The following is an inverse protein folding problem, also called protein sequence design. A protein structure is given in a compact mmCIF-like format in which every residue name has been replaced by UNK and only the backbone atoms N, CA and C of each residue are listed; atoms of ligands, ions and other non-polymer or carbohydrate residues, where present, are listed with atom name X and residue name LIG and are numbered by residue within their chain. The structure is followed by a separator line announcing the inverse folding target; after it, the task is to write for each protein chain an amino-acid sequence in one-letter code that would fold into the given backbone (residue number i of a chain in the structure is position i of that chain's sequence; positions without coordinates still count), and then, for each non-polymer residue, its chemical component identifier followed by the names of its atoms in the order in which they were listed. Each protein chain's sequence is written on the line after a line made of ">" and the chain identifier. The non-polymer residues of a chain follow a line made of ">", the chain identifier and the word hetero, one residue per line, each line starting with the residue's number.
data_IF_418826788550
#
_entry.id   IF_418826788550
#
_cell.length_a   1.000
_cell.length_b   1.000
_cell.length_c   1.000
_cell.angle_alpha   90.00
_cell.angle_beta   90.00
_cell.angle_gamma   90.00
#
_symmetry.space_group_name_H-M   'P 1'
#
loop_
_entity.id
_entity.type
_entity.pdbx_description
1 polymer ?
#
# COMPACT_ATOMS: atom_id res chain seq x y z
N UNK A 1 17.06 13.64 2.89
CA UNK A 1 16.27 14.53 3.21
C UNK A 1 16.06 15.34 2.05
N UNK A 2 17.03 15.90 1.57
CA UNK A 2 16.88 17.13 0.32
C UNK A 2 15.72 16.59 -0.63
N UNK A 3 15.44 15.75 -0.70
CA UNK A 3 14.61 15.00 -1.99
C UNK A 3 13.29 15.05 -1.73
N UNK A 4 13.27 14.39 -0.65
CA UNK A 4 11.77 14.48 0.05
C UNK A 4 11.28 15.76 0.34
N UNK A 5 11.73 16.57 0.96
CA UNK A 5 11.23 18.01 0.71
C UNK A 5 11.13 19.11 0.25
N UNK A 6 12.21 18.44 -1.24
CA UNK A 6 11.70 19.52 -2.33
C UNK A 6 10.54 19.03 -2.83
N UNK A 7 10.13 17.75 -2.89
CA UNK A 7 9.07 16.83 -3.05
C UNK A 7 7.80 17.39 -2.67
N UNK A 8 7.80 17.67 -1.33
CA UNK A 8 6.63 18.27 -1.10
C UNK A 8 6.45 19.45 -0.47
N UNK A 9 7.88 20.25 -0.88
CA UNK A 9 7.57 21.81 -1.60
C UNK A 9 6.82 22.48 -2.84
N UNK A 10 7.18 20.87 -3.67
CA UNK A 10 6.09 21.59 -5.20
C UNK A 10 5.08 21.08 -4.52
N UNK A 11 4.58 20.29 -3.89
CA UNK A 11 3.01 19.46 -3.31
C UNK A 11 2.16 21.22 -3.53
N UNK A 12 0.71 20.80 -4.29
CA UNK A 12 -0.21 21.90 -4.35
C UNK A 12 -1.29 21.10 -4.03
N UNK A 13 -2.43 21.01 -2.88
CA UNK A 13 -3.24 20.57 -2.41
C UNK A 13 -4.67 21.23 -3.00
N UNK A 14 -5.49 20.57 -3.80
CA UNK A 14 -6.58 20.74 -4.13
C UNK A 14 -8.07 20.79 -3.32
N UNK A 15 -8.84 21.16 -4.46
CA UNK A 15 -10.50 21.34 -3.85
C UNK A 15 -10.72 19.84 -3.41
N UNK A 16 -11.45 19.12 -2.08
CA UNK A 16 -12.05 17.71 -2.03
C UNK A 16 -12.81 18.01 -2.69
N UNK A 17 -12.73 15.91 -3.02
CA UNK A 17 -13.57 15.27 -3.59
C UNK A 17 -14.66 14.33 -2.43
N UNK A 18 -16.22 14.35 -2.67
CA UNK A 18 -16.52 13.73 -1.54
C UNK A 18 -17.53 12.90 -2.05
N UNK A 19 -17.13 11.46 -1.27
CA UNK A 19 -18.41 10.26 -1.46
C UNK A 19 -18.49 9.99 -0.15
N UNK A 20 -19.98 9.79 0.37
CA UNK A 20 -20.60 9.57 1.87
C UNK A 20 -19.60 9.62 2.47
N UNK A 21 -18.95 9.10 2.92
CA UNK A 21 -17.95 9.37 4.91
C UNK A 21 -16.72 9.15 3.89
N UNK A 22 -16.06 9.07 2.85
CA UNK A 22 -15.18 9.74 2.26
C UNK A 22 -14.88 10.83 1.67
N UNK A 23 -13.38 11.61 1.96
CA UNK A 23 -13.06 12.80 1.58
C UNK A 23 -12.18 12.40 0.79
N UNK A 24 -11.58 12.99 -0.32
CA UNK A 24 -10.21 12.81 -0.63
C UNK A 24 -9.86 14.54 -1.21
N UNK A 25 -8.45 14.36 -0.70
CA UNK A 25 -8.04 15.80 -1.50
C UNK A 25 -6.78 15.04 -2.23
N UNK A 26 -6.86 15.71 -3.48
CA UNK A 26 -5.78 15.67 -4.39
C UNK A 26 -4.97 16.57 -4.33
N UNK A 27 -3.49 15.61 -4.27
CA UNK A 27 -2.30 16.20 -4.39
C UNK A 27 -1.21 16.54 -5.88
N UNK A 28 -1.31 17.67 -6.12
CA UNK A 28 -0.71 17.88 -7.66
C UNK A 28 0.94 18.49 -7.31
N UNK A 29 1.74 18.06 -8.13
CA UNK A 29 2.79 18.77 -8.55
C UNK A 29 3.23 18.80 -9.70
N UNK A 30 3.99 20.12 -9.89
CA UNK A 30 4.37 20.55 -10.77
C UNK A 30 6.07 19.82 -11.62
N UNK A 31 6.45 19.35 -10.83
CA UNK A 31 7.23 17.94 -10.86
C UNK A 31 7.33 17.49 -11.81
N UNK A 32 8.21 17.59 -13.17
CA UNK A 32 8.13 16.50 -14.50
C UNK A 32 9.29 15.36 -13.60
N UNK A 33 8.86 14.11 -12.88
CA UNK A 33 9.91 13.59 -12.68
C UNK A 33 10.46 12.44 -14.41
N UNK A 34 11.39 12.65 -14.11
CA UNK A 34 12.09 12.19 -15.57
C UNK A 34 12.35 10.79 -15.85
N UNK A 35 11.27 9.95 -16.94
CA UNK A 35 11.44 9.03 -17.47
C UNK A 35 11.88 7.16 -16.96
N UNK A 36 12.39 7.67 -15.49
CA UNK A 36 12.47 5.99 -15.34
C UNK A 36 11.22 5.41 -14.86
N UNK A 37 10.30 5.07 -15.89
CA UNK A 37 8.66 4.55 -15.59
C UNK A 37 9.44 2.96 -14.92
N UNK A 38 9.48 2.98 -13.59
CA UNK A 38 8.81 1.13 -13.06
C UNK A 38 7.73 1.03 -13.85
N UNK A 39 8.07 -0.68 -14.02
CA UNK A 39 7.22 -1.48 -14.42
C UNK A 39 6.13 -1.71 -13.50
N UNK A 40 4.66 -1.76 -13.45
CA UNK A 40 3.83 -1.68 -12.41
C UNK A 40 3.82 -3.38 -12.24
N UNK A 41 3.69 -3.77 -10.82
CA UNK A 41 3.75 -5.50 -11.19
C UNK A 41 2.35 -5.83 -11.52
N UNK A 42 1.06 -5.91 -11.64
CA UNK A 42 -0.06 -5.55 -12.47
C UNK A 42 0.17 -6.09 -14.01
N UNK A 43 0.72 -5.17 -14.49
CA UNK A 43 1.05 -5.22 -16.04
C UNK A 43 2.50 -6.26 -16.05
N UNK A 44 3.32 -6.35 -15.46
CA UNK A 44 4.03 -7.38 -15.65
C UNK A 44 4.01 -8.89 -15.63
N UNK A 45 2.88 -9.04 -14.30
CA UNK A 45 2.76 -10.21 -14.35
C UNK A 45 1.41 -10.90 -15.53
N UNK A 46 0.40 -9.78 -15.74
CA UNK A 46 -0.31 -10.13 -16.88
C UNK A 46 -0.06 -10.45 -18.07
N UNK A 47 1.65 -9.95 -18.57
CA UNK A 47 2.22 -9.68 -19.96
C UNK A 47 3.07 -11.38 -19.07
N UNK A 48 3.28 -11.78 -18.69
CA UNK A 48 4.53 -12.75 -18.36
C UNK A 48 5.60 -12.44 -18.10
N UNK A 49 5.90 -11.05 -17.76
CA UNK A 49 7.22 -10.48 -17.86
C UNK A 49 7.70 -10.52 -15.78
N UNK A 50 6.75 -10.88 -15.23
CA UNK A 50 7.40 -11.92 -13.93
C UNK A 50 6.67 -12.75 -13.44
N UNK A 51 6.99 -13.39 -12.50
CA UNK A 51 6.44 -14.35 -11.94
C UNK A 51 6.54 -14.32 -9.94
N UNK A 52 5.84 -14.57 -9.66
CA UNK A 52 5.54 -14.58 -8.09
C UNK A 52 5.52 -16.58 -7.27
N UNK A 53 6.27 -17.10 -6.47
CA UNK A 53 6.13 -18.28 -5.95
C UNK A 53 6.59 -17.99 -4.52
N UNK A 54 5.91 -19.51 -3.72
CA UNK A 54 6.67 -19.56 -2.52
C UNK A 54 8.12 -19.94 -2.77
N UNK A 55 8.55 -19.83 -1.65
CA UNK A 55 10.19 -19.21 -1.61
C UNK A 55 10.81 -20.95 -1.54
N UNK A 56 9.88 -22.52 -1.09
CA UNK A 56 9.97 -23.43 -2.18
C UNK A 56 8.43 -24.61 -1.80
N UNK A 57 8.86 -25.94 -1.72
CA UNK A 57 7.27 -26.55 -1.74
C UNK A 57 6.43 -26.69 -0.27
N UNK A 58 7.56 -26.05 0.94
CA UNK A 58 7.27 -26.14 2.22
C UNK A 58 6.50 -24.67 2.21
N UNK A 59 6.94 -23.65 1.25
CA UNK A 59 6.68 -22.59 1.78
C UNK A 59 7.24 -21.72 3.25
N UNK A 60 7.53 -20.23 2.47
CA UNK A 60 8.16 -19.61 4.06
C UNK A 60 6.97 -18.61 4.69
N UNK A 61 6.50 -18.75 5.35
CA UNK A 61 4.97 -17.47 5.68
C UNK A 61 5.60 -16.12 5.58
N UNK A 62 6.79 -15.84 6.36
CA UNK A 62 7.32 -13.82 5.96
C UNK A 62 7.59 -13.80 4.69
N UNK A 63 8.07 -14.83 3.21
CA UNK A 63 8.43 -14.06 2.09
C UNK A 63 8.14 -15.26 1.11
N UNK A 64 7.63 -14.74 0.04
CA UNK A 64 7.93 -14.95 -1.74
C UNK A 64 8.70 -14.61 -2.43
N UNK A 65 8.79 -15.55 -3.20
CA UNK A 65 9.97 -14.84 -4.28
C UNK A 65 9.17 -14.35 -5.54
N UNK A 66 10.02 -12.98 -5.82
CA UNK A 66 9.72 -12.54 -7.15
C UNK A 66 10.71 -12.93 -8.38
N UNK A 67 10.24 -13.11 -9.33
CA UNK A 67 10.94 -13.28 -10.46
C UNK A 67 11.20 -12.29 -11.50
N UNK A 68 11.34 -11.40 -11.90
CA UNK A 68 11.33 -10.08 -12.78
C UNK A 68 12.21 -10.54 -14.15
N UNK A 69 11.79 -10.83 -15.01
CA UNK A 69 12.17 -11.46 -16.66
C UNK A 69 11.96 -10.01 -17.44
N UNK A 70 11.58 -8.93 -16.84
CA UNK A 70 11.89 -7.69 -17.58
C UNK A 70 13.05 -6.96 -17.89
N UNK A 71 13.36 -6.70 -18.93
CA UNK A 71 14.21 -5.46 -18.69
C UNK A 71 14.28 -4.42 -18.07
N UNK A 72 12.97 -3.80 -17.48
CA UNK A 72 12.56 -2.86 -16.68
C UNK A 72 12.71 -3.13 -14.99
N UNK A 73 12.93 -2.62 -14.74
CA UNK A 73 12.50 -2.43 -12.51
C UNK A 73 10.84 -2.62 -12.65
N UNK A 74 11.14 -3.67 -11.91
CA UNK A 74 9.10 -3.15 -11.36
C UNK A 74 9.04 -2.93 -9.84
N UNK A 75 8.08 -1.84 -9.51
CA UNK A 75 7.54 -1.57 -8.37
C UNK A 75 6.33 -2.59 -7.83
N UNK A 76 6.42 -2.97 -6.17
CA UNK A 76 5.29 -3.67 -6.01
C UNK A 76 5.19 -2.52 -4.76
N UNK A 77 4.06 -2.27 -4.52
CA UNK A 77 3.89 -1.67 -3.17
C UNK A 77 3.62 -2.05 -2.01
N UNK A 78 3.78 -1.38 -0.74
CA UNK A 78 3.10 -1.81 0.70
C UNK A 78 1.78 -1.72 0.59
N UNK A 79 1.23 -3.03 0.94
CA UNK A 79 -0.30 -3.09 1.01
C UNK A 79 -1.15 -3.93 0.10
N UNK A 80 -0.08 -4.01 -1.24
CA UNK A 80 -0.62 -4.82 -2.40
C UNK A 80 -1.07 -6.17 -2.00
N UNK A 81 -2.52 -6.42 -2.39
CA UNK A 81 -2.95 -7.69 -2.30
C UNK A 81 -1.89 -8.85 -3.61
N UNK A 82 -1.43 -10.39 -3.05
CA UNK A 82 -0.90 -11.09 -4.00
C UNK A 82 -1.72 -12.42 -3.41
N UNK A 83 -2.57 -12.88 -4.64
CA UNK A 83 -3.49 -13.79 -4.77
C UNK A 83 -3.20 -15.56 -5.04
N UNK A 84 -3.43 -16.86 -4.68
CA UNK A 84 -3.29 -17.82 -5.56
C UNK A 84 -2.19 -18.48 -4.52
N UNK A 85 -1.47 -19.24 -4.80
CA UNK A 85 -0.55 -20.13 -4.14
C UNK A 85 -1.24 -21.31 -3.05
N UNK A 86 -0.42 -20.99 -1.75
CA UNK A 86 -0.75 -21.79 -0.84
C UNK A 86 -2.37 -20.90 0.12
N UNK A 87 -2.08 -19.40 0.11
CA UNK A 87 -2.86 -18.26 0.82
C UNK A 87 -2.49 -17.07 0.46
N UNK A 88 -3.73 -15.92 0.65
CA UNK A 88 -3.55 -14.95 -0.23
C UNK A 88 -2.49 -14.24 0.77
N UNK A 89 -1.47 -13.32 -0.01
CA UNK A 89 -0.93 -11.99 1.11
C UNK A 89 -1.01 -10.53 0.46
N UNK A 90 -0.05 -9.73 1.85
CA UNK A 90 -0.24 -8.46 1.64
C UNK A 90 1.71 -8.19 1.23
N UNK A 91 1.82 -7.84 0.88
CA UNK A 91 3.24 -7.19 0.75
C UNK A 91 3.26 -5.98 2.20
N UNK A 92 4.55 -5.99 2.71
CA UNK A 92 4.95 -4.97 3.81
C UNK A 92 5.34 -4.17 3.53
N UNK A 93 6.25 -3.85 2.75
CA UNK A 93 7.26 -2.86 2.01
C UNK A 93 6.94 -2.22 0.81
N UNK A 94 7.05 -1.32 0.32
CA UNK A 94 7.14 -0.98 -1.48
C UNK A 94 8.83 -1.46 -1.94
N UNK A 95 8.63 -2.44 -2.63
CA UNK A 95 9.78 -3.19 -3.03
C UNK A 95 10.48 -2.16 -4.21
N UNK A 96 11.48 -2.44 -5.15
CA UNK A 96 11.64 -2.11 -6.40
C UNK A 96 12.76 -3.58 -7.10
N UNK A 97 12.07 -4.33 -7.79
CA UNK A 97 12.89 -5.61 -8.46
C UNK A 97 13.60 -4.94 -9.62
N UNK A 98 15.17 -5.24 -9.53
CA UNK A 98 15.72 -5.11 -10.47
C UNK A 98 15.18 -6.10 -11.97
N UNK A 99 15.55 -5.27 -12.93
CA UNK A 99 15.70 -5.95 -14.60
C UNK A 99 16.59 -7.35 -13.91
N UNK A 100 15.98 -8.63 -14.96
CA UNK A 100 16.23 -9.65 -15.43
C UNK A 100 16.84 -10.28 -13.64
N UNK A 101 16.21 -9.89 -12.62
CA UNK A 101 16.41 -10.09 -11.29
C UNK A 101 15.78 -11.19 -10.59
N UNK A 102 15.86 -11.89 -9.49
CA UNK A 102 15.17 -13.25 -8.61
C UNK A 102 15.50 -12.24 -7.09
N UNK A 103 14.48 -12.09 -6.20
CA UNK A 103 14.53 -11.70 -4.89
C UNK A 103 13.54 -12.26 -4.04
N UNK A 104 13.33 -12.66 -2.38
CA UNK A 104 12.59 -12.97 -2.03
C UNK A 104 12.01 -11.37 -1.49
N UNK A 105 10.37 -11.63 -1.64
CA UNK A 105 10.01 -10.09 -1.07
C UNK A 105 9.33 -10.49 0.39
N UNK A 106 9.33 -9.31 1.35
CA UNK A 106 8.21 -9.96 2.74
C UNK A 106 6.71 -9.47 2.84
N UNK A 107 6.27 -10.50 3.73
CA UNK A 107 4.78 -10.60 2.98
C UNK A 107 3.70 -10.98 4.29
N UNK A 108 2.78 -10.34 4.75
CA UNK A 108 1.98 -11.08 5.55
C UNK A 108 0.44 -12.21 5.03
N UNK A 109 0.61 -12.99 5.53
CA UNK A 109 -1.09 -13.77 4.73
C UNK A 109 -2.26 -13.21 5.80
N UNK A 110 -3.12 -13.09 4.69
CA UNK A 110 -4.62 -12.36 4.81
C UNK A 110 -5.30 -13.70 4.46
N UNK A 111 -5.17 -14.65 4.68
CA UNK A 111 -5.94 -15.83 4.62
C UNK A 111 -5.58 -17.16 5.41
N UNK A 112 -6.48 -17.12 6.64
CA UNK A 112 -5.62 -18.18 7.62
C UNK A 112 -6.17 -19.57 7.41
N UNK A 113 -7.08 -19.61 6.97
CA UNK A 113 -8.10 -21.20 6.64
C UNK A 113 -7.35 -22.13 6.21
N UNK A 114 -6.56 -21.53 4.75
CA UNK A 114 -6.28 -21.87 3.62
C UNK A 114 -4.83 -22.42 3.93
N UNK A 115 -4.38 -23.66 3.47
CA UNK A 115 -2.89 -24.40 3.36
C UNK A 115 -2.33 -25.23 2.50
N UNK A 116 -3.21 -25.21 1.16
CA UNK A 116 -3.28 -25.83 -0.31
C UNK A 116 -2.78 -24.96 -1.11
N UNK A 117 -2.25 -25.07 -2.26
CA UNK A 117 -2.35 -24.51 -3.63
C UNK A 117 -3.77 -24.62 -4.46
N UNK A 118 -3.65 -23.78 -4.99
CA UNK A 118 -5.04 -23.50 -6.01
C UNK A 118 -4.47 -22.89 -7.28
N UNK A 119 -3.26 -22.60 -7.16
CA UNK A 119 -2.23 -22.07 -8.73
C UNK A 119 -1.11 -22.65 -8.14
N UNK A 120 -0.30 -22.63 -9.46
CA UNK A 120 0.88 -22.95 -9.47
C UNK A 120 2.20 -21.13 -8.97
N UNK A 121 1.38 -20.11 -8.69
CA UNK A 121 2.12 -19.01 -8.31
C UNK A 121 0.77 -18.05 -8.34
N UNK A 122 1.17 -16.56 -7.64
CA UNK A 122 0.36 -15.50 -7.35
C UNK A 122 0.40 -14.46 -8.17
N UNK A 123 -1.14 -14.01 -8.16
CA UNK A 123 -1.06 -12.98 -9.43
C UNK A 123 -1.90 -12.06 -8.39
N UNK A 124 -1.52 -10.69 -8.67
CA UNK A 124 -1.81 -9.25 -8.33
C UNK A 124 -3.45 -9.52 -8.29
N UNK A 125 -3.85 -8.81 -7.11
CA UNK A 125 -5.12 -8.44 -7.15
C UNK A 125 -5.89 -7.04 -7.30
N UNK A 126 -6.91 -6.82 -6.76
CA UNK A 126 -7.33 -4.82 -7.27
C UNK A 126 -7.56 -4.58 -5.80
N UNK A 127 -7.16 -5.42 -5.13
CA UNK A 127 -7.24 -5.29 -3.83
C UNK A 127 -6.15 -4.70 -2.69
N UNK A 128 -6.07 -4.04 -2.05
CA UNK A 128 -4.79 -3.55 -0.79
C UNK A 128 -4.86 -3.46 0.36
N UNK A 129 -4.63 -4.03 1.14
CA UNK A 129 -4.75 -3.48 2.49
C UNK A 129 -5.62 -2.33 3.37
N UNK A 130 -6.50 -2.35 3.50
CA UNK A 130 -7.53 -1.20 4.11
C UNK A 130 -6.79 -0.32 4.86
N UNK A 131 -6.91 0.89 5.23
CA UNK A 131 -6.10 1.85 6.08
C UNK A 131 -5.99 1.11 7.30
N UNK A 132 -6.79 0.97 7.98
CA UNK A 132 -6.47 0.65 9.90
C UNK A 132 -5.68 -0.74 9.59
N UNK A 133 -6.04 -1.63 8.99
CA UNK A 133 -4.87 -2.83 8.69
C UNK A 133 -3.92 -2.17 8.09
N UNK A 134 -4.18 -1.46 6.84
CA UNK A 134 -1.97 -0.58 6.86
C UNK A 134 -1.31 -0.01 7.63
N UNK A 135 -2.30 0.45 8.40
CA UNK A 135 -1.68 1.47 9.70
C UNK A 135 -0.85 0.27 10.71
N UNK A 136 -1.64 -0.86 10.58
CA UNK A 136 -1.35 -1.63 12.12
C UNK A 136 -0.23 -2.36 11.74
N UNK A 137 -0.14 -2.85 10.42
CA UNK A 137 1.19 -3.36 9.89
C UNK A 137 2.39 -2.72 9.63
N UNK A 138 2.37 -1.47 9.05
CA UNK A 138 3.13 -0.40 8.80
C UNK A 138 3.96 -0.36 10.35
N UNK A 139 3.07 0.14 11.64
CA UNK A 139 3.78 0.45 12.55
C UNK A 139 4.48 -1.29 13.19
N UNK A 140 3.83 -2.23 12.97
CA UNK A 140 4.88 -3.64 13.19
C UNK A 140 5.94 -3.84 12.37
N UNK A 141 6.03 -3.58 11.02
CA UNK A 141 7.39 -3.64 10.09
C UNK A 141 8.05 -2.71 10.47
N UNK A 142 7.70 -1.42 11.38
CA UNK A 142 8.77 -0.27 11.61
C UNK A 142 9.85 -1.06 12.69
N UNK A 143 8.84 -1.65 14.09
CA UNK A 143 9.50 -1.96 15.11
C UNK A 143 10.62 -3.24 14.26
N UNK A 144 10.03 -4.26 13.32
CA UNK A 144 10.73 -5.28 13.14
C UNK A 144 11.94 -5.00 12.33
N UNK A 145 11.98 -3.85 11.23
CA UNK A 145 12.97 -3.16 11.18
C UNK A 145 14.16 -2.97 11.64
N UNK A 146 13.69 -2.45 13.22
CA UNK A 146 14.64 -2.04 13.84
C UNK A 146 15.60 -3.27 14.59
N UNK A 147 14.87 -4.51 14.05
CA UNK A 147 15.66 -5.76 14.53
C UNK A 147 16.60 -6.71 13.17
N UNK A 148 16.41 -5.65 12.33
CA UNK A 148 16.85 -6.49 11.12
C UNK A 148 15.54 -6.97 9.77
N UNK A 149 14.57 -7.16 10.31
CA UNK A 149 13.22 -7.94 9.56
C UNK A 149 12.48 -6.93 8.94
N UNK A 150 11.80 -7.50 8.03
CA UNK A 150 10.35 -6.56 7.81
C UNK A 150 9.03 -7.32 7.93
N UNK A 151 9.04 -7.78 9.17
CA UNK A 151 7.94 -8.98 9.21
C UNK A 151 6.75 -7.61 10.28
N UNK A 152 5.31 -8.17 9.66
CA UNK A 152 4.32 -7.38 10.34
C UNK A 152 4.01 -8.81 11.58
N UNK A 153 3.73 -8.59 12.75
CA UNK A 153 3.03 -9.63 13.40
C UNK A 153 1.45 -10.34 12.61
N UNK A 154 1.78 -11.74 12.25
CA UNK A 154 0.55 -12.26 11.47
C UNK A 154 -0.34 -12.55 12.60
N UNK A 155 -0.33 -13.14 13.80
CA UNK A 155 -1.84 -13.19 14.25
C UNK A 155 -2.22 -11.73 14.68
N UNK A 156 -2.21 -10.70 14.84
CA UNK A 156 -2.53 -9.41 14.55
C UNK A 156 -3.23 -9.48 13.60
N UNK A 157 -2.18 -9.32 12.28
CA UNK A 157 -2.98 -9.62 10.77
C UNK A 157 -4.54 -10.14 10.88
N UNK A 158 -4.49 -11.97 10.89
CA UNK A 158 -5.42 -12.65 10.80
C UNK A 158 -6.45 -11.71 12.43
N UNK A 159 -5.98 -11.53 13.48
CA UNK A 159 -7.18 -10.92 14.40
C UNK A 159 -7.85 -9.92 13.55
N UNK A 160 -6.75 -9.18 13.05
CA UNK A 160 -7.34 -7.80 12.71
C UNK A 160 -8.69 -8.06 11.35
N UNK A 161 -8.32 -9.10 10.54
CA UNK A 161 -9.35 -9.45 9.15
C UNK A 161 -10.56 -10.28 9.97
N UNK A 162 -10.01 -10.97 10.61
CA UNK A 162 -11.21 -11.64 11.65
C UNK A 162 -12.22 -10.88 12.43
N UNK A 163 -11.53 -9.63 12.96
CA UNK A 163 -12.49 -8.86 13.66
C UNK A 163 -13.40 -7.52 12.62
N UNK A 164 -12.97 -7.48 11.55
CA UNK A 164 -13.25 -6.52 10.66
C UNK A 164 -14.25 -7.60 9.76
N UNK A 165 -14.33 -8.99 10.14
CA UNK A 165 -15.05 -9.34 8.96
C UNK A 165 -16.73 -9.74 9.91
N UNK A 166 -16.29 -10.02 11.19
CA UNK A 166 -17.58 -9.86 12.60
C UNK A 166 -18.07 -8.62 12.64
N UNK A 167 -17.69 -7.25 12.13
CA UNK A 167 -18.07 -5.61 12.55
C UNK A 167 -18.86 -6.04 10.82
N UNK A 168 -18.67 -6.33 9.96
CA UNK A 168 -19.40 -5.96 8.42
C UNK A 168 -20.18 -7.20 8.05
N UNK A 169 -20.31 -8.03 8.94
CA UNK A 169 -21.09 -9.37 9.04
C UNK A 169 -20.64 -10.13 7.48
N UNK A 170 -19.66 -10.81 7.06
CA UNK A 170 -18.95 -11.00 5.99
C UNK A 170 -18.46 -12.43 6.56
N UNK A 171 -18.86 -13.31 6.06
CA UNK A 171 -18.56 -15.01 6.00
C UNK A 171 -17.60 -15.26 4.80
N UNK A 172 -16.35 -16.27 5.16
CA UNK A 172 -15.55 -16.48 4.80
C UNK A 172 -15.19 -17.94 5.55
N UNK A 173 -14.67 -19.44 4.31
CA UNK A 173 -14.28 -20.33 5.12
C UNK A 173 -12.83 -20.42 5.27
N UNK A 174 -12.30 -19.70 4.64
CA UNK A 174 -10.96 -19.87 4.60
C UNK A 174 -10.06 -18.22 5.83
N UNK A 175 -11.41 -17.25 6.21
CA UNK A 175 -10.80 -16.07 6.98
C UNK A 175 -10.22 -15.53 5.42
N UNK A 176 -10.63 -15.48 4.60
CA UNK A 176 -9.82 -14.71 3.25
C UNK A 176 -10.00 -13.17 3.51
N UNK A 177 -9.29 -11.85 3.45
CA UNK A 177 -9.38 -10.56 3.12
C UNK A 177 -10.52 -10.40 2.25
N UNK A 178 -10.44 -11.12 0.98
CA UNK A 178 -10.75 -10.79 -0.16
C UNK A 178 -12.33 -11.30 -0.54
N UNK A 179 -13.08 -11.83 0.52
CA UNK A 179 -14.27 -11.92 1.12
C UNK A 179 -14.76 -10.81 1.48
N UNK A 180 -14.42 -9.50 1.96
CA UNK A 180 -14.80 -8.41 2.42
C UNK A 180 -14.55 -7.44 1.41
N UNK A 181 -13.68 -7.77 0.70
CA UNK A 181 -14.26 -7.16 -1.14
C UNK A 181 -15.27 -7.30 -1.82
N UNK A 182 -15.21 -8.93 -1.45
CA UNK A 182 -16.27 -9.17 -2.79
C UNK A 182 -17.68 -9.15 -2.04
N UNK A 183 -18.00 -8.98 -1.12
CA UNK A 183 -19.18 -8.59 -0.50
C UNK A 183 -19.22 -7.18 -0.30
N UNK A 184 -18.31 -5.91 0.14
CA UNK A 184 -18.82 -4.75 0.27
C UNK A 184 -18.00 -3.87 -0.32
N UNK A 185 -17.04 -4.07 -1.03
CA UNK A 185 -16.33 -2.90 -2.07
C UNK A 185 -17.70 -2.18 -3.05
N UNK A 186 -17.45 -1.16 -3.31
CA UNK A 186 -18.98 -0.91 -4.41
C UNK A 186 -17.80 -1.36 -5.70
N UNK A 187 -19.06 -1.32 -6.72
CA UNK A 187 -18.28 -1.36 -8.01
C UNK A 187 -17.08 -0.49 -8.36
N UNK A 188 -16.30 -1.03 -8.53
CA UNK A 188 -15.04 0.31 -9.23
C UNK A 188 -15.67 1.68 -9.72
N UNK A 189 -16.64 1.08 -10.88
CA UNK A 189 -17.12 2.29 -12.19
C UNK A 189 -17.54 3.79 -10.75
N UNK A 190 -18.44 3.32 -9.64
CA UNK A 190 -18.69 4.21 -9.02
C UNK A 190 -17.43 5.02 -8.21
N UNK A 191 -16.61 4.63 -7.55
CA UNK A 191 -15.49 5.33 -7.01
C UNK A 191 -14.94 5.99 -8.26
N UNK A 192 -14.58 5.32 -9.21
CA UNK A 192 -13.85 6.40 -10.60
C UNK A 192 -14.64 7.48 -10.77
N UNK A 193 -16.07 7.45 -10.98
CA UNK A 193 -17.31 8.30 -11.04
C UNK A 193 -16.99 9.35 -10.05
N UNK A 194 -16.92 9.00 -8.78
CA UNK A 194 -16.82 10.29 -7.23
C UNK A 194 -15.43 10.57 -7.24
N UNK A 195 -14.27 9.91 -7.66
CA UNK A 195 -12.98 10.65 -7.10
C UNK A 195 -12.11 10.22 -8.61
N UNK A 196 -12.69 11.49 -9.60
CA UNK A 196 -11.71 11.35 -10.71
C UNK A 196 -9.98 12.16 -10.28
N UNK A 197 -8.98 11.71 -11.10
CA UNK A 197 -7.56 11.75 -11.17
C UNK A 197 -7.56 13.00 -12.24
N UNK A 198 -7.23 14.18 -11.92
CA UNK A 198 -6.97 15.07 -12.47
C UNK A 198 -5.59 15.02 -12.95
N UNK A 199 -5.26 15.77 -14.06
CA UNK A 199 -3.89 15.76 -14.42
C UNK A 199 -2.97 16.63 -13.41
N UNK A 200 -1.57 15.91 -13.81
CA UNK A 200 -0.74 16.49 -12.61
C UNK A 200 -0.98 16.00 -11.07
N UNK A 201 -1.89 15.52 -10.88
CA UNK A 201 -1.98 14.52 -9.35
C UNK A 201 -1.57 13.94 -9.63
N UNK A 202 -0.51 14.01 -8.34
CA UNK A 202 0.60 12.57 -8.23
C UNK A 202 -0.04 12.18 -6.75
N UNK A 203 -0.67 12.48 -6.31
CA UNK A 203 -1.47 11.28 -5.09
C UNK A 203 -2.53 12.00 -4.19
N UNK A 204 -2.63 11.74 -3.21
CA UNK A 204 -4.26 11.96 -2.14
C UNK A 204 -4.01 12.02 -0.95
N UNK A 205 -4.60 12.75 -0.28
CA UNK A 205 -5.03 12.53 1.22
C UNK A 205 -6.46 12.37 1.61
N UNK A 206 -6.62 11.11 2.31
CA UNK A 206 -7.92 10.61 2.39
C UNK A 206 -8.22 11.10 4.05
N UNK A 207 -9.46 10.93 4.08
CA UNK A 207 -10.43 11.32 5.37
C UNK A 207 -11.60 10.22 5.29
N UNK A 208 -11.70 9.88 6.26
CA UNK A 208 -13.05 9.14 6.61
C UNK A 208 -14.03 9.66 8.05
N UNK A 209 -15.03 10.27 7.89
CA UNK A 209 -15.73 10.78 9.25
C UNK A 209 -14.94 12.02 9.65
N UNK A 210 -14.29 13.14 8.93
CA UNK A 210 -12.88 14.02 9.36
C UNK A 210 -11.76 13.48 9.73
N UNK A 211 -11.84 12.12 9.97
CA UNK A 211 -10.09 11.65 10.63
C UNK A 211 -9.51 11.25 9.38
N UNK A 212 -7.92 11.61 9.63
CA UNK A 212 -7.12 11.18 8.68
C UNK A 212 -7.12 9.83 8.19
N UNK A 213 -7.40 8.99 7.32
CA UNK A 213 -7.27 7.77 7.01
C UNK A 213 -6.15 7.48 6.67
N UNK A 214 -5.50 8.29 5.51
CA UNK A 214 -4.33 7.82 5.06
C UNK A 214 -3.70 8.47 4.00
N UNK A 215 -2.44 8.43 3.20
CA UNK A 215 -2.09 9.38 1.62
C UNK A 215 -1.18 8.57 1.21
N UNK A 216 -1.56 8.11 -0.57
CA UNK A 216 0.19 8.02 -0.75
C UNK A 216 0.41 8.96 -1.77
N UNK A 217 1.66 9.41 -2.31
CA UNK A 217 2.35 10.14 -3.26
C UNK A 217 3.44 8.88 -4.20
N UNK A 218 2.79 9.43 -5.36
CA UNK A 218 3.80 8.75 -6.75
C UNK A 218 4.31 9.34 -7.86
N UNK A 219 5.11 8.95 -8.00
CA UNK A 219 5.78 9.10 -9.55
C UNK A 219 4.80 10.02 -10.43
N UNK A 220 3.57 9.97 -10.54
CA UNK A 220 3.12 10.94 -11.90
C UNK A 220 1.51 10.37 -11.79
N UNK A 221 0.89 11.18 -12.36
CA UNK A 221 -0.88 11.18 -12.38
C UNK A 221 -1.44 9.56 -13.26
N UNK A 222 -0.22 8.95 -13.83
CA UNK A 222 -1.07 7.73 -14.38
C UNK A 222 -0.72 6.87 -13.70
N UNK A 223 0.30 6.79 -12.35
CA UNK A 223 0.74 5.96 -11.43
C UNK A 223 -0.49 6.15 -10.13
N UNK A 224 -0.82 7.61 -9.84
CA UNK A 224 -1.92 7.88 -9.36
C UNK A 224 -2.85 7.65 -9.67
N UNK A 225 -3.65 7.40 -11.13
CA UNK A 225 -4.85 7.01 -11.43
C UNK A 225 -5.07 5.74 -11.14
N UNK A 226 -3.97 4.48 -11.75
CA UNK A 226 -4.42 2.96 -11.97
C UNK A 226 -3.97 2.35 -10.12
N UNK A 227 -3.81 3.43 -9.49
CA UNK A 227 -3.57 3.06 -7.98
C UNK A 227 -4.90 3.41 -7.36
N UNK A 228 -4.90 4.74 -6.87
CA UNK A 228 -6.12 5.28 -6.45
C UNK A 228 -6.99 4.95 -6.46
N UNK A 229 -7.31 4.31 -7.80
CA UNK A 229 -8.80 3.11 -8.03
C UNK A 229 -8.69 2.40 -7.23
N UNK A 230 -7.75 1.50 -7.00
CA UNK A 230 -7.63 -0.08 -6.03
C UNK A 230 -7.82 0.76 -4.52
N UNK A 231 -7.20 1.77 -4.27
CA UNK A 231 -6.68 1.91 -2.58
C UNK A 231 -8.06 2.56 -1.90
N UNK A 232 -8.68 3.21 -2.81
CA UNK A 232 -9.94 4.05 -2.75
C UNK A 232 -11.28 2.50 -2.17
N UNK A 233 -10.74 1.47 -2.73
CA UNK A 233 -11.71 0.85 -2.30
C UNK A 233 -11.78 -0.09 -0.78
N UNK A 234 -10.60 0.19 -0.43
CA UNK A 234 -10.08 -0.22 1.02
C UNK A 234 -10.89 1.03 2.26
N UNK A 235 -10.37 2.20 1.64
CA UNK A 235 -10.66 3.34 2.23
C UNK A 235 -12.28 3.12 2.34
N UNK A 236 -13.62 3.35 1.23
CA UNK A 236 -14.50 2.67 1.42
C UNK A 236 -14.79 1.61 2.65
N UNK A 237 -14.17 0.46 2.79
CA UNK A 237 -14.49 -0.91 3.38
C UNK A 237 -14.57 -0.18 4.94
N UNK A 238 -13.49 0.92 5.05
CA UNK A 238 -12.79 1.60 6.58
C UNK A 238 -14.04 2.51 6.67
N UNK A 239 -14.42 3.44 6.17
CA UNK A 239 -15.68 4.36 5.97
C UNK A 239 -17.27 3.83 6.19
N UNK A 240 -17.60 2.30 6.22
CA UNK A 240 -18.25 1.31 6.65
C UNK A 240 -18.52 0.54 7.69
N UNK A 241 -17.00 0.36 8.25
CA UNK A 241 -16.90 -0.29 9.19
C UNK A 241 -16.87 1.00 10.81
N UNK A 242 -18.26 0.57 11.31
CA UNK A 242 -18.30 1.39 12.47
C UNK A 242 -17.46 1.69 13.85
N UNK A 243 -16.82 0.77 13.94
CA UNK A 243 -15.51 -0.06 14.85
C UNK A 243 -14.38 0.76 14.68
N UNK A 244 -14.06 1.56 13.31
CA UNK A 244 -12.77 2.01 13.29
C UNK A 244 -13.13 3.23 12.99
N UNK A 245 -11.98 4.34 13.46
CA UNK A 245 -12.08 5.58 13.68
C UNK A 245 -10.27 6.39 13.46
N UNK A 246 -10.72 7.07 12.97
CA UNK A 246 -9.47 8.15 12.93
C UNK A 246 -9.39 9.39 13.43
N UNK A 247 -8.25 10.03 13.72
CA UNK A 247 -8.14 11.27 14.38
C UNK A 247 -8.43 12.75 13.35
N UNK A 248 -8.70 13.67 13.76
CA UNK A 248 -8.89 15.04 12.80
C UNK A 248 -7.74 15.52 13.36
N UNK A 249 -7.10 15.45 12.20
CA UNK A 249 -5.68 16.11 11.74
C UNK A 249 -6.09 17.18 10.66
N UNK A 250 -5.24 18.45 10.32
CA UNK A 250 -5.44 19.23 9.41
C UNK A 250 -4.50 19.12 8.40
N UNK A 251 -4.67 19.24 7.15
CA UNK A 251 -3.75 18.76 6.39
C UNK A 251 -2.61 19.63 6.82
N UNK A 252 -2.33 20.87 6.54
CA UNK A 252 -0.74 21.77 7.14
C UNK A 252 -0.70 20.83 8.69
N UNK A 253 -0.56 20.51 8.98
CA UNK A 253 -0.26 19.68 9.89
C UNK A 253 0.24 18.41 10.11
N UNK A 254 -0.32 17.54 8.86
CA UNK A 254 0.33 16.07 8.42
C UNK A 254 1.05 16.62 7.90
N UNK A 255 1.33 17.83 6.34
CA UNK A 255 2.71 18.11 6.40
C UNK A 255 3.99 18.59 7.28
N UNK A 256 3.54 19.29 7.82
CA UNK A 256 4.25 19.60 9.11
C UNK A 256 4.92 18.82 9.65
N UNK A 257 3.99 17.93 10.31
CA UNK A 257 4.81 16.61 10.71
C UNK A 257 5.57 15.83 10.07
N UNK A 258 4.89 15.40 8.80
CA UNK A 258 6.01 14.70 8.22
C UNK A 258 7.51 15.23 8.30
N UNK A 259 7.64 16.65 7.72
CA UNK A 259 8.94 17.38 7.71
C UNK A 259 9.36 17.57 8.63
N UNK A 260 8.77 17.60 9.72
CA UNK A 260 9.56 17.49 10.90
C UNK A 260 10.54 16.45 11.68
N UNK A 261 9.32 15.43 11.48
CA UNK A 261 9.73 13.77 11.99
C UNK A 261 11.75 13.53 11.47
N UNK A 262 12.23 12.38 12.39
CA UNK A 262 13.38 12.27 11.80
C UNK A 262 12.80 10.82 11.16
N UNK A 263 13.85 10.70 9.52
CA UNK A 263 13.41 9.75 8.87
C UNK A 263 15.00 9.13 8.76
N UNK A 264 14.45 7.92 9.51
CA UNK A 264 15.22 6.41 9.42
C UNK A 264 15.92 5.97 8.07
N UNK A 265 16.66 5.65 7.94
CA UNK A 265 16.82 4.97 7.09
C UNK A 265 16.74 3.12 7.61
N UNK A 266 16.69 2.28 6.42
CA UNK A 266 16.64 1.12 7.04
C UNK A 266 16.95 0.06 5.23
N UNK A 267 17.96 -1.22 5.85
CA UNK A 267 17.77 -2.01 5.20
C UNK A 267 16.45 -2.15 4.52
N UNK A 268 16.85 -2.41 2.80
CA UNK A 268 15.96 -2.91 2.52
C UNK A 268 15.44 -3.86 1.60
N UNK A 269 14.57 -3.92 0.63
CA UNK A 269 14.55 -5.89 -0.43
C UNK A 269 14.70 -4.83 -1.56
N UNK A 270 15.19 -5.44 -2.48
CA UNK A 270 15.20 -4.71 -4.07
C UNK A 270 16.50 -3.57 -3.92
N UNK A 271 16.18 -2.64 -5.30
CA UNK A 271 16.60 -1.26 -5.16
C UNK A 271 16.62 -0.59 -4.17
N UNK A 272 17.58 0.35 -4.40
CA UNK A 272 17.56 1.94 -3.81
C UNK A 272 17.47 1.58 -2.06
N UNK A 273 16.84 2.71 -1.87
CA UNK A 273 16.79 3.47 -0.30
C UNK A 273 15.36 3.27 0.42
N UNK A 274 15.13 2.63 1.39
CA UNK A 274 13.95 2.43 2.22
C UNK A 274 14.03 3.77 3.66
N UNK A 275 13.25 4.61 3.45
CA UNK A 275 13.07 5.73 5.00
C UNK A 275 11.79 5.51 5.67
N UNK A 276 11.74 5.53 6.88
CA UNK A 276 10.95 5.28 7.56
C UNK A 276 10.54 6.60 8.62
N UNK A 277 9.55 7.41 9.33
CA UNK A 277 9.29 8.86 9.95
C UNK A 277 8.03 8.08 10.76
N UNK A 278 8.30 8.45 11.89
CA UNK A 278 7.57 8.17 12.90
C UNK A 278 7.30 9.82 13.69
N UNK A 279 5.58 10.33 13.85
CA UNK A 279 5.55 11.62 14.09
C UNK A 279 4.21 11.51 15.37
N UNK A 280 3.73 12.15 16.26
CA UNK A 280 3.07 12.22 17.09
C UNK A 280 1.49 11.88 16.52
N UNK A 281 0.80 12.31 15.42
CA UNK A 281 -0.02 12.03 14.56
C UNK A 281 0.36 10.68 13.30
N UNK A 282 1.17 11.29 12.64
CA UNK A 282 1.37 10.35 11.74
C UNK A 282 2.69 9.89 11.60
N UNK A 283 2.52 8.64 10.81
CA UNK A 283 3.52 7.43 10.51
C UNK A 283 4.04 7.52 9.22
N UNK A 284 5.05 7.08 8.46
CA UNK A 284 5.18 6.64 7.05
C UNK A 284 6.22 6.10 6.28
N UNK A 285 6.36 6.03 5.51
CA UNK A 285 7.41 5.62 4.50
C UNK A 285 7.64 6.13 3.33
N UNK A 286 8.85 6.20 2.89
CA UNK A 286 9.33 6.65 1.20
C UNK A 286 10.31 6.10 0.90
N UNK A 287 10.80 5.71 -0.60
CA UNK A 287 11.71 4.87 -1.33
C UNK A 287 12.09 5.94 -1.85
N UNK A 288 14.11 5.62 -2.11
CA UNK A 288 14.21 6.52 -3.24
C UNK A 288 15.30 5.69 -3.65
N UNK A 289 14.61 5.58 -5.36
CA UNK A 289 15.76 4.84 -6.01
C UNK A 289 16.14 5.81 -7.17
N UNK A 290 17.39 5.51 -7.47
CA UNK A 290 18.07 6.14 -9.02
C UNK A 290 17.71 7.90 -9.04
N UNK A 291 17.93 8.41 -7.16
CA UNK A 291 17.73 9.60 -7.50
C UNK A 291 16.21 10.41 -7.46
N UNK A 292 15.00 9.62 -7.54
CA UNK A 292 14.23 9.96 -7.29
C UNK A 292 12.71 9.22 -6.58
N UNK A 293 12.09 9.67 -6.01
CA UNK A 293 10.76 8.80 -4.98
C UNK A 293 9.74 8.15 -5.73
N UNK A 294 10.00 6.80 -5.82
CA UNK A 294 8.76 6.40 -6.56
C UNK A 294 7.45 6.10 -5.62
N UNK A 295 7.67 6.20 -4.59
CA UNK A 295 6.43 6.54 -3.38
C UNK A 295 6.20 6.44 -2.40
N UNK A 296 5.58 7.51 -1.91
CA UNK A 296 5.68 8.09 -0.22
C UNK A 296 4.26 7.43 0.48
N UNK A 297 4.09 7.04 1.51
CA UNK A 297 2.99 6.80 2.17
C UNK A 297 2.68 7.85 3.78
N UNK A 298 1.43 7.93 3.67
CA UNK A 298 1.72 8.91 5.37
C UNK A 298 0.40 8.17 6.01
N UNK A 299 0.34 7.91 7.09
CA UNK A 299 -0.63 6.65 7.47
C UNK A 299 -1.17 7.58 8.75
N UNK A 300 -1.94 7.66 9.77
CA UNK A 300 -2.38 8.16 11.23
C UNK A 300 -1.21 7.01 11.74
N UNK A 301 -1.30 8.06 13.16
CA UNK A 301 -1.05 7.38 14.34
C UNK A 301 -2.32 6.91 15.32
N UNK A 302 -2.08 5.59 15.57
CA UNK A 302 -3.09 4.93 16.71
C UNK A 302 -3.98 6.25 17.50
#
# INVERSE_FOLDING_TARGET
>A
MKILNELLDSITVGEPQVFETVQVFPLFSTRSESAATLLQLDEALENGLAEITEVSDAGNVPHLTVINKSPRDIIIYDGQQLIGAKQNRIVNITVVVAANSTLPIPVSCVEQGRWRYTSPGFASSDDFSYPSLRRSTHSDVTRSKERGSSDSDQSKVWRNISEKMGRMDVFSDTGAMSAIYESQAPDPEVLNLAFNVAENQIGYMAFIKGGFAGSDLFTSAAVCRGKMEKLLRGYYLDSRDHGVTFDKVEIGEILREVRAAEHREFDTVGKGRERRFDAPRVQGSWKEVDGFIPHVTILPKG
#
